data_IF_453733259428
#
_entry.id   IF_453733259428
#
_cell.length_a   1.000
_cell.length_b   1.000
_cell.length_c   1.000
_cell.angle_alpha   90.00
_cell.angle_beta   90.00
_cell.angle_gamma   90.00
#
_symmetry.space_group_name_H-M   'P 1'
#
loop_
_entity.id
_entity.type
_entity.pdbx_description
1 polymer ?
#
# COMPACT_ATOMS: atom_id res chain seq x y z
N UNK A 1 10.22 -2.36 -1.04
CA UNK A 1 9.23 -0.90 -1.26
C UNK A 1 9.08 -0.67 -1.99
N UNK A 2 10.44 0.33 -2.77
CA UNK A 2 10.63 0.93 -4.23
C UNK A 2 10.21 -0.50 -5.10
N UNK A 3 10.72 -1.67 -5.01
CA UNK A 3 9.83 -2.31 -6.37
C UNK A 3 8.30 -2.73 -6.35
N UNK A 4 7.58 -2.75 -5.10
CA UNK A 4 5.96 -2.72 -4.87
C UNK A 4 5.58 -1.46 -5.72
N UNK A 5 6.05 -0.37 -5.29
CA UNK A 5 5.74 0.90 -6.22
C UNK A 5 6.21 0.43 -8.01
N UNK A 6 6.86 -0.02 -7.99
CA UNK A 6 6.91 -0.33 -9.61
C UNK A 6 5.89 -1.34 -10.17
N UNK A 7 5.92 -2.75 -9.29
CA UNK A 7 4.68 -3.45 -9.40
C UNK A 7 3.25 -2.85 -9.98
N UNK A 8 2.96 -1.90 -8.89
CA UNK A 8 1.94 -0.78 -8.72
C UNK A 8 2.02 -0.04 -10.40
N UNK A 9 2.85 0.36 -10.91
CA UNK A 9 2.80 1.31 -11.35
C UNK A 9 2.34 0.65 -12.74
N UNK A 10 3.09 -1.04 -13.13
CA UNK A 10 2.61 -2.10 -13.87
C UNK A 10 1.17 -2.44 -13.96
N UNK A 11 0.53 -2.37 -12.74
CA UNK A 11 -0.79 -3.01 -13.03
C UNK A 11 -2.09 -1.68 -13.20
N UNK A 12 -1.49 -0.55 -12.92
CA UNK A 12 -2.53 0.72 -13.18
C UNK A 12 -2.58 1.67 -14.27
N UNK A 13 -1.35 1.00 -14.60
CA UNK A 13 -1.01 2.06 -16.37
C UNK A 13 -2.01 2.38 -17.03
N UNK A 14 -2.77 0.71 -17.16
CA UNK A 14 -4.17 0.91 -18.36
C UNK A 14 -4.83 1.81 -17.49
N UNK A 15 -5.16 2.31 -16.72
CA UNK A 15 -5.73 3.09 -15.82
C UNK A 15 -6.47 4.25 -15.83
N UNK A 16 -5.20 5.09 -16.64
CA UNK A 16 -4.96 6.34 -16.72
C UNK A 16 -4.52 6.46 -17.93
N UNK A 17 -4.55 7.98 -18.55
CA UNK A 17 -4.32 8.35 -20.04
C UNK A 17 -2.74 8.18 -20.87
N UNK A 18 -2.04 8.91 -19.80
CA UNK A 18 -0.59 8.60 -19.51
C UNK A 18 0.32 7.70 -18.63
N UNK A 19 1.44 7.50 -19.17
CA UNK A 19 2.37 6.59 -18.49
C UNK A 19 3.40 8.02 -16.79
N UNK A 20 2.94 9.40 -17.07
CA UNK A 20 3.11 10.51 -16.51
C UNK A 20 2.15 10.68 -15.07
N UNK A 21 0.61 10.23 -15.69
CA UNK A 21 -0.44 10.44 -14.86
C UNK A 21 -0.50 8.97 -14.19
N UNK A 22 0.16 8.38 -14.18
CA UNK A 22 0.17 7.13 -13.33
C UNK A 22 1.42 6.73 -12.66
N UNK A 23 2.27 7.40 -13.00
CA UNK A 23 3.80 7.95 -12.41
C UNK A 23 3.09 8.82 -10.89
N UNK A 24 2.66 9.94 -11.70
CA UNK A 24 2.44 10.95 -10.53
C UNK A 24 1.37 10.26 -9.44
N UNK A 25 0.26 9.03 -9.72
CA UNK A 25 -0.83 8.52 -8.88
C UNK A 25 0.46 7.53 -8.02
N UNK A 26 1.36 7.07 -8.30
CA UNK A 26 2.16 6.31 -7.66
C UNK A 26 2.95 6.68 -6.52
N UNK A 27 3.49 7.88 -7.13
CA UNK A 27 4.26 8.63 -6.62
C UNK A 27 3.31 9.18 -5.04
N UNK A 28 2.44 9.61 -5.05
CA UNK A 28 1.46 10.28 -4.45
C UNK A 28 1.27 9.19 -3.41
N UNK A 29 0.64 7.69 -3.61
CA UNK A 29 0.56 6.38 -2.60
C UNK A 29 1.77 6.66 -2.18
N UNK A 30 3.14 6.72 -3.18
CA UNK A 30 4.09 6.14 -1.84
C UNK A 30 4.47 6.94 -1.12
N UNK A 31 4.52 8.25 -1.20
CA UNK A 31 4.64 9.07 -0.15
C UNK A 31 3.78 9.60 0.64
N UNK A 32 2.68 10.37 0.38
CA UNK A 32 1.39 9.95 1.56
C UNK A 32 -0.01 9.62 0.61
N UNK A 33 -0.49 7.98 0.63
CA UNK A 33 -2.02 7.43 0.11
C UNK A 33 -2.93 8.97 0.25
N UNK A 34 -2.50 9.80 1.40
CA UNK A 34 -3.98 10.66 1.11
C UNK A 34 -4.16 11.41 0.75
N UNK A 35 -3.20 11.95 -0.60
CA UNK A 35 -2.61 12.92 -1.47
C UNK A 35 -3.13 12.01 -2.48
N UNK A 36 -2.98 10.70 -2.86
CA UNK A 36 -3.79 10.08 -4.09
C UNK A 36 -4.79 10.26 -4.36
N UNK A 37 -5.86 10.30 -5.56
CA UNK A 37 -6.97 9.72 -5.78
C UNK A 37 -7.66 8.90 -5.56
N UNK A 38 -7.86 8.20 -4.50
CA UNK A 38 -8.37 7.02 -4.45
C UNK A 38 -9.75 6.77 -4.36
N UNK A 39 -10.26 5.81 -4.56
CA UNK A 39 -11.90 5.56 -4.22
C UNK A 39 -11.87 5.75 -2.84
N UNK A 40 -13.56 5.60 -2.41
CA UNK A 40 -13.76 5.65 -1.25
C UNK A 40 -13.63 4.27 -0.62
N UNK A 41 -13.44 3.60 -1.71
CA UNK A 41 -13.25 1.03 -0.92
C UNK A 41 -11.83 1.31 -0.56
N UNK A 42 -11.12 2.13 -1.62
CA UNK A 42 -9.28 2.19 -1.50
C UNK A 42 -8.93 2.95 -0.07
N UNK A 43 -9.49 4.06 0.30
CA UNK A 43 -9.08 4.78 0.96
C UNK A 43 -9.70 3.99 2.57
N UNK A 44 -10.73 3.22 2.70
CA UNK A 44 -11.22 2.37 3.55
C UNK A 44 -9.52 1.75 3.79
N UNK A 45 -9.73 0.46 3.09
CA UNK A 45 -8.40 -0.32 3.13
C UNK A 45 -6.93 0.28 3.39
N UNK A 46 -6.84 1.75 2.86
CA UNK A 46 -5.35 2.03 3.29
C UNK A 46 -6.07 2.88 4.81
N UNK A 47 -7.53 3.53 5.58
CA UNK A 47 -7.02 3.30 6.81
C UNK A 47 -7.30 2.64 7.68
N UNK A 48 -7.63 1.03 7.29
CA UNK A 48 -7.39 -0.31 8.16
C UNK A 48 -6.68 -0.95 7.97
N UNK A 49 -5.36 -0.67 7.17
CA UNK A 49 -3.85 -0.91 6.80
C UNK A 49 -3.07 0.04 7.72
N UNK A 50 -3.46 1.42 7.93
CA UNK A 50 -2.21 2.34 8.66
C UNK A 50 -2.74 1.36 10.61
N UNK A 51 -3.96 1.72 10.55
CA UNK A 51 -4.57 1.36 11.76
C UNK A 51 -4.03 0.01 12.45
N UNK A 52 -3.80 -1.27 11.64
CA UNK A 52 -3.58 -2.22 11.77
C UNK A 52 -2.04 -2.15 11.84
N UNK A 53 -1.10 -1.52 11.30
CA UNK A 53 0.48 -1.24 11.17
C UNK A 53 0.41 -0.48 12.84
N UNK A 54 0.05 0.45 13.31
CA UNK A 54 0.71 1.33 14.17
C UNK A 54 -0.07 0.94 15.62
N UNK A 55 -1.71 0.43 15.42
CA UNK A 55 -2.30 0.11 16.84
C UNK A 55 -3.20 -1.30 16.50
N UNK A 56 -2.81 -2.62 16.30
CA UNK A 56 -3.66 -3.46 15.92
C UNK A 56 -4.35 -4.13 16.98
N UNK A 57 -3.94 -3.60 17.87
CA UNK A 57 -4.51 -3.74 19.71
C UNK A 57 -5.76 -3.08 19.79
N UNK A 58 -6.00 -1.97 18.86
CA UNK A 58 -7.69 -1.38 18.62
C UNK A 58 -8.33 -2.08 17.57
N UNK A 59 -7.71 -3.00 16.76
CA UNK A 59 -8.71 -3.64 15.59
C UNK A 59 -9.97 -4.27 16.63
N UNK A 60 -11.02 -3.83 16.11
CA UNK A 60 -12.05 -4.76 16.32
C UNK A 60 -13.50 -5.19 15.41
N UNK A 61 -14.42 -5.11 15.71
CA UNK A 61 -15.36 -5.43 14.45
C UNK A 61 -15.82 -4.45 13.52
N UNK A 62 -15.87 -3.32 14.31
CA UNK A 62 -16.33 -2.15 13.40
C UNK A 62 -15.49 -1.62 12.59
N UNK A 63 -14.05 -2.14 12.37
CA UNK A 63 -12.93 -1.70 11.61
C UNK A 63 -13.05 -2.69 10.14
N UNK A 64 -14.03 -3.96 10.76
CA UNK A 64 -14.29 -4.98 9.44
C UNK A 64 -15.60 -4.51 8.80
N UNK A 65 -16.42 -4.15 10.21
CA UNK A 65 -17.61 -3.74 9.46
C UNK A 65 -18.09 -2.09 8.37
N UNK A 66 -16.52 -1.51 9.14
CA UNK A 66 -16.27 -0.40 7.85
C UNK A 66 -15.78 -0.85 6.73
N UNK A 67 -15.09 -2.04 6.57
CA UNK A 67 -14.81 -2.46 5.69
C UNK A 67 -15.77 -3.17 4.68
N UNK A 68 -16.89 -3.66 5.42
CA UNK A 68 -18.27 -4.19 4.82
C UNK A 68 -18.73 -3.20 3.86
N UNK A 69 -19.07 -2.05 4.71
CA UNK A 69 -19.91 -0.99 4.11
C UNK A 69 -19.28 -0.76 2.39
N UNK A 70 -18.01 -0.48 2.46
CA UNK A 70 -17.39 -0.59 1.52
C UNK A 70 -17.37 -1.62 0.13
N UNK A 71 -18.23 -2.67 0.82
CA UNK A 71 -18.24 -3.59 -0.45
C UNK A 71 -17.46 -4.77 -0.45
N UNK A 72 -15.98 -4.73 0.55
CA UNK A 72 -15.52 -5.70 1.01
C UNK A 72 -16.17 -7.40 1.60
N UNK A 73 -15.94 -8.25 0.73
CA UNK A 73 -15.92 -9.30 1.58
C UNK A 73 -15.07 -10.25 2.39
N UNK A 74 -15.90 -10.60 3.07
CA UNK A 74 -14.78 -11.40 4.47
C UNK A 74 -13.55 -11.60 4.13
N UNK A 75 -13.38 -12.81 2.69
CA UNK A 75 -12.13 -13.52 2.25
C UNK A 75 -11.46 -12.09 1.48
N UNK A 76 -11.64 -11.25 0.89
CA UNK A 76 -11.23 -9.57 0.85
C UNK A 76 -10.64 -9.16 1.68
N UNK A 77 -10.98 -8.77 3.00
CA UNK A 77 -10.44 -8.30 4.38
C UNK A 77 -9.36 -9.46 4.87
N UNK A 78 -10.29 -10.88 5.14
CA UNK A 78 -8.93 -11.98 5.26
C UNK A 78 -7.51 -11.97 4.12
N UNK A 79 -7.73 -11.35 3.22
CA UNK A 79 -6.58 -11.41 2.16
C UNK A 79 -6.00 -10.17 2.48
N UNK A 80 -6.28 -8.90 2.48
CA UNK A 80 -5.89 -7.71 2.67
C UNK A 80 -5.01 -8.00 3.84
N UNK A 81 -5.62 -8.22 4.80
CA UNK A 81 -4.88 -8.43 6.42
C UNK A 81 -3.95 -9.05 6.24
N UNK A 82 -3.64 -10.22 5.49
CA UNK A 82 -2.43 -11.05 5.51
C UNK A 82 -1.63 -10.50 4.63
N UNK A 83 -1.55 -9.83 3.58
CA UNK A 83 -0.49 -8.61 3.40
C UNK A 83 0.02 -7.60 4.03
N UNK A 84 -1.00 -6.82 4.47
CA UNK A 84 -0.42 -6.36 5.62
C UNK A 84 0.04 -6.98 6.61
N UNK A 85 0.21 -7.60 7.28
CA UNK A 85 0.43 -8.56 8.39
C UNK A 85 2.41 -9.14 7.93
N UNK A 86 2.02 -9.76 6.82
CA UNK A 86 3.27 -10.33 5.83
C UNK A 86 4.38 -9.12 5.78
N UNK A 87 4.06 -7.86 5.38
CA UNK A 87 4.70 -6.46 5.22
C UNK A 87 5.32 -5.91 6.57
N UNK A 88 4.23 -5.90 7.57
CA UNK A 88 4.84 -6.00 9.63
C UNK A 88 5.76 -6.64 9.52
N UNK A 89 5.71 -7.84 9.33
CA UNK A 89 6.79 -9.00 9.66
C UNK A 89 8.27 -8.84 9.16
N UNK A 90 7.93 -8.66 7.61
CA UNK A 90 8.98 -8.59 6.61
C UNK A 90 10.07 -7.22 6.75
N UNK A 91 9.41 -6.01 7.24
CA UNK A 91 9.76 -4.81 6.91
C UNK A 91 10.94 -4.68 8.73
N UNK A 92 10.25 -5.38 9.33
CA UNK A 92 10.57 -5.18 11.07
C UNK A 92 12.19 -6.61 11.13
N UNK A 93 12.09 -7.45 10.25
CA UNK A 93 13.13 -8.45 9.76
C UNK A 93 14.43 -7.70 9.31
N UNK A 94 13.91 -7.06 8.00
CA UNK A 94 14.81 -5.94 7.24
C UNK A 94 15.61 -5.31 7.79
N UNK A 95 14.55 -4.05 8.49
CA UNK A 95 15.53 -3.19 9.74
C UNK A 95 16.40 -3.78 10.50
N UNK A 96 16.15 -4.79 11.27
CA UNK A 96 16.60 -5.51 12.05
C UNK A 96 17.75 -5.89 12.22
N UNK A 97 18.24 -6.54 10.64
CA UNK A 97 19.11 -6.83 10.09
C UNK A 97 19.79 -6.24 9.38
N UNK A 98 19.89 -4.72 9.17
CA UNK A 98 20.20 -4.02 8.39
C UNK A 98 20.31 -4.45 6.83
N UNK A 99 19.40 -5.01 6.44
CA UNK A 99 19.20 -5.57 4.69
C UNK A 99 18.80 -4.34 4.05
N UNK A 100 20.03 -3.92 3.42
CA UNK A 100 20.18 -2.78 1.91
C UNK A 100 18.99 -3.19 0.77
N UNK A 101 18.81 -1.58 0.37
CA UNK A 101 17.58 -1.91 -0.87
C UNK A 101 18.44 -2.38 -2.00
N UNK A 102 17.47 -2.91 -2.72
CA UNK A 102 18.07 -3.65 -4.31
C UNK A 102 18.79 -2.17 -4.99
N UNK A 103 20.04 -2.59 -4.89
CA UNK A 103 20.93 -1.75 -6.35
C UNK A 103 19.97 -0.88 -7.89
N UNK A 104 19.35 -2.16 -7.81
CA UNK A 104 18.92 -2.32 -9.33
C UNK A 104 17.58 -1.63 -9.25
N UNK A 105 16.79 -0.83 -8.52
CA UNK A 105 15.24 -0.02 -7.72
C UNK A 105 16.03 1.14 -7.38
N UNK A 106 16.12 2.09 -8.05
CA UNK A 106 16.20 3.44 -7.58
C UNK A 106 15.22 3.58 -6.79
N UNK A 107 15.71 4.97 -6.03
CA UNK A 107 14.21 5.48 -5.22
C UNK A 107 13.31 6.16 -6.37
N UNK A 108 12.02 5.52 -5.92
CA UNK A 108 10.90 6.31 -6.17
C UNK A 108 11.25 7.91 -6.73
N UNK A 109 10.46 8.78 -7.85
CA UNK A 109 10.70 10.35 -7.22
C UNK A 109 12.37 11.01 -8.08
N UNK A 110 13.30 10.15 -8.26
CA UNK A 110 14.51 10.80 -8.34
C UNK A 110 14.84 9.97 -10.13
N UNK A 111 15.43 10.62 -10.99
CA UNK A 111 15.71 10.20 -12.03
C UNK A 111 16.89 9.18 -11.79
N UNK A 112 17.05 8.09 -12.32
CA UNK A 112 18.01 6.78 -12.63
C UNK A 112 19.05 7.68 -13.20
N UNK A 113 20.06 7.21 -12.27
CA UNK A 113 21.30 7.87 -12.63
C UNK A 113 22.49 7.30 -14.24
#
# INVERSE_FOLDING_TARGET
MQSHAHDLREEVTESFKSAEEADAFVEAIASDWRSADLSDKDWALCLFAEKLTQDQRRIGPGDLDSLRVHGFKDTAIHDATQIIGYFNYITRIADALGVEPESDVGPWGLPKP
#
